data_IF_426229015208
#
_entry.id   IF_426229015208
#
_cell.length_a   1.000
_cell.length_b   1.000
_cell.length_c   1.000
_cell.angle_alpha   90.00
_cell.angle_beta   90.00
_cell.angle_gamma   90.00
#
_symmetry.space_group_name_H-M   'P 1'
#
loop_
_entity.id
_entity.type
_entity.pdbx_description
1 polymer ?
#
# COMPACT_ATOMS: atom_id res chain seq x y z
N UNK A 1 -2.15 -41.67 -21.72
CA UNK A 1 -2.42 -40.64 -21.60
C UNK A 1 -3.12 -39.94 -20.53
N UNK A 2 -2.81 -40.31 -19.26
CA UNK A 2 -2.83 -40.29 -17.62
C UNK A 2 -1.98 -38.90 -16.82
N UNK A 3 -0.60 -39.08 -17.09
CA UNK A 3 0.38 -38.00 -16.65
C UNK A 3 -0.12 -37.07 -16.95
N UNK A 4 -0.56 -36.57 -18.24
CA UNK A 4 -0.28 -34.72 -18.81
C UNK A 4 -2.14 -33.87 -18.21
N UNK A 5 -2.78 -34.66 -18.10
CA UNK A 5 -4.22 -34.28 -17.30
C UNK A 5 -4.04 -33.81 -15.76
N UNK A 6 -3.59 -34.67 -15.12
CA UNK A 6 -3.05 -34.36 -13.58
C UNK A 6 -2.48 -33.23 -13.38
N UNK A 7 -1.27 -32.79 -14.79
CA UNK A 7 -0.21 -31.36 -14.37
C UNK A 7 -0.82 -30.45 -14.66
N UNK A 8 -1.91 -30.17 -15.65
CA UNK A 8 -3.20 -29.68 -16.21
C UNK A 8 -4.16 -29.01 -14.61
N UNK A 9 -4.57 -30.05 -14.02
CA UNK A 9 -5.12 -29.39 -12.94
C UNK A 9 -4.08 -28.74 -11.89
N UNK A 10 -3.23 -29.45 -11.34
CA UNK A 10 -2.55 -28.98 -10.77
C UNK A 10 -2.37 -27.36 -10.77
N UNK A 11 -1.75 -26.59 -12.12
CA UNK A 11 -1.15 -25.92 -12.61
C UNK A 11 -2.08 -24.52 -12.35
N UNK A 12 -3.49 -24.99 -12.77
CA UNK A 12 -3.96 -24.04 -12.56
C UNK A 12 -5.00 -23.89 -10.88
N UNK A 13 -4.75 -24.21 -10.27
CA UNK A 13 -5.01 -24.23 -8.86
C UNK A 13 -3.48 -23.27 -8.21
N UNK A 14 -2.96 -23.04 -8.69
CA UNK A 14 -1.68 -22.54 -8.20
C UNK A 14 -1.91 -21.09 -8.46
N UNK A 15 -2.37 -20.73 -9.67
CA UNK A 15 -2.19 -19.55 -10.49
C UNK A 15 -3.42 -18.27 -9.83
N UNK A 16 -4.29 -19.12 -9.15
CA UNK A 16 -5.96 -18.22 -9.44
C UNK A 16 -5.52 -18.27 -7.84
N UNK A 17 -5.13 -19.03 -6.86
CA UNK A 17 -4.40 -18.56 -5.46
C UNK A 17 -3.49 -17.37 -5.14
N UNK A 18 -2.25 -17.42 -6.02
CA UNK A 18 -1.73 -16.17 -5.92
C UNK A 18 -1.84 -14.66 -6.38
N UNK A 19 -2.66 -14.41 -7.60
CA UNK A 19 -3.34 -13.64 -7.31
C UNK A 19 -4.41 -12.63 -6.77
N UNK A 20 -4.88 -13.61 -6.21
CA UNK A 20 -6.03 -13.18 -5.38
C UNK A 20 -6.11 -12.76 -4.27
N UNK A 21 -4.93 -13.77 -3.17
CA UNK A 21 -4.38 -12.87 -2.33
C UNK A 21 -3.06 -12.00 -2.07
N UNK A 22 -2.52 -11.67 -3.57
CA UNK A 22 -1.35 -11.01 -3.12
C UNK A 22 -1.96 -9.35 -3.43
N UNK A 23 -3.20 -9.13 -3.98
CA UNK A 23 -4.06 -7.86 -4.01
C UNK A 23 -5.18 -7.78 -3.12
N UNK A 24 -5.50 -8.62 -2.38
CA UNK A 24 -5.79 -8.20 -0.64
C UNK A 24 -4.88 -7.97 0.28
N UNK A 25 -4.03 -8.51 0.10
CA UNK A 25 -3.35 -8.30 1.25
C UNK A 25 -2.08 -6.84 1.15
N UNK A 26 -2.26 -6.74 -0.29
CA UNK A 26 -2.14 -4.88 -0.57
C UNK A 26 -2.76 -4.33 -0.10
N UNK A 27 -4.09 -4.65 -0.51
CA UNK A 27 -5.07 -3.35 0.12
C UNK A 27 -5.41 -3.65 1.23
N UNK A 28 -4.97 -4.62 2.30
CA UNK A 28 -5.01 -4.76 3.36
C UNK A 28 -4.54 -3.88 3.92
N UNK A 29 -2.84 -4.33 3.91
CA UNK A 29 -1.56 -2.95 4.36
C UNK A 29 -1.54 -1.51 4.02
N UNK A 30 -2.23 -1.26 2.76
CA UNK A 30 -3.08 0.03 2.60
C UNK A 30 -3.85 0.70 3.18
N UNK A 31 -4.80 -0.35 3.56
CA UNK A 31 -5.79 0.26 4.88
C UNK A 31 -5.39 0.09 6.05
N UNK A 32 -4.48 -0.62 6.23
CA UNK A 32 -4.16 -0.51 8.14
C UNK A 32 -2.79 0.87 7.61
N UNK A 33 -1.93 1.07 6.97
CA UNK A 33 -1.00 2.21 6.89
C UNK A 33 -2.14 3.67 7.26
N UNK A 34 -3.21 3.70 6.08
CA UNK A 34 -3.99 4.77 6.39
C UNK A 34 -4.76 4.94 7.75
N UNK A 35 -5.18 3.79 7.93
CA UNK A 35 -5.70 4.17 9.55
C UNK A 35 -4.75 3.97 10.66
N UNK A 36 -3.43 3.17 10.65
CA UNK A 36 -2.30 4.37 11.53
C UNK A 36 -1.92 5.90 11.22
N UNK A 37 -1.91 5.60 10.11
CA UNK A 37 -1.62 7.58 9.78
C UNK A 37 -2.87 8.31 10.33
N UNK A 38 -3.75 8.17 10.25
CA UNK A 38 -5.06 8.98 10.30
C UNK A 38 -4.93 8.82 12.01
N UNK A 39 -5.07 7.87 12.57
CA UNK A 39 -5.05 7.52 14.35
C UNK A 39 -3.46 8.46 14.76
N UNK A 40 -2.62 8.57 13.94
CA UNK A 40 -1.11 9.04 14.61
C UNK A 40 -1.39 10.62 14.80
N UNK A 41 -2.17 11.18 13.37
CA UNK A 41 -2.58 12.78 12.72
C UNK A 41 -3.41 13.46 13.43
N UNK A 42 -4.26 12.90 13.20
CA UNK A 42 -6.02 13.00 13.12
C UNK A 42 -6.29 12.77 14.59
N UNK A 43 -5.99 11.98 15.39
CA UNK A 43 -6.73 11.29 16.65
C UNK A 43 -5.78 11.90 18.24
N UNK A 44 -4.72 11.62 17.43
CA UNK A 44 -3.43 12.00 18.65
C UNK A 44 -3.75 13.50 19.36
N UNK A 45 -4.49 14.36 18.38
CA UNK A 45 -4.95 15.36 19.29
C UNK A 45 -5.87 15.79 20.27
N UNK A 46 -6.44 14.45 20.03
CA UNK A 46 -7.43 14.78 21.28
C UNK A 46 -7.12 13.23 22.06
N UNK A 47 -6.06 12.21 21.98
CA UNK A 47 -6.45 11.10 22.83
C UNK A 47 -5.02 11.57 23.33
N UNK A 48 -4.56 10.83 24.76
CA UNK A 48 -3.52 10.46 25.63
C UNK A 48 -2.35 9.89 24.75
N UNK A 49 -1.27 9.89 25.01
CA UNK A 49 -0.07 9.29 24.41
C UNK A 49 -0.24 7.81 24.37
N UNK A 50 -0.46 6.18 23.21
CA UNK A 50 -0.84 5.33 23.07
C UNK A 50 -0.20 4.33 24.14
N UNK A 51 1.47 4.88 24.95
CA UNK A 51 2.10 3.87 24.87
C UNK A 51 3.40 3.42 24.09
N UNK A 52 2.79 3.31 22.90
CA UNK A 52 3.65 2.85 21.76
C UNK A 52 4.92 3.26 21.51
N UNK A 53 5.97 3.51 21.85
CA UNK A 53 7.04 4.33 21.86
C UNK A 53 7.03 4.45 20.21
N UNK A 54 7.23 3.82 19.48
CA UNK A 54 7.44 4.57 17.92
C UNK A 54 6.11 5.25 17.44
N UNK A 55 4.58 4.81 17.90
CA UNK A 55 3.80 5.80 17.09
C UNK A 55 3.63 7.20 18.36
N UNK A 56 4.50 7.17 19.57
CA UNK A 56 4.05 8.28 20.02
C UNK A 56 5.27 9.21 19.58
N UNK A 57 6.25 8.72 19.53
CA UNK A 57 7.73 9.97 18.70
C UNK A 57 7.34 10.20 17.37
N UNK A 58 6.42 9.37 16.77
CA UNK A 58 5.46 9.97 15.14
C UNK A 58 4.48 10.98 15.10
N UNK A 59 3.80 10.51 16.66
CA UNK A 59 3.17 11.46 17.06
C UNK A 59 3.30 13.05 17.41
N UNK A 60 4.45 12.70 18.23
CA UNK A 60 5.18 14.30 18.69
C UNK A 60 6.18 14.96 17.50
N UNK A 61 5.90 13.89 16.57
CA UNK A 61 7.09 14.98 14.88
C UNK A 61 5.97 16.30 14.98
N UNK A 62 6.19 17.14 15.41
CA UNK A 62 5.62 18.69 14.60
C UNK A 62 6.05 18.90 13.25
N UNK A 63 6.90 18.84 12.63
CA UNK A 63 7.88 19.27 11.19
C UNK A 63 7.33 18.27 10.38
N UNK A 64 7.87 16.85 10.16
CA UNK A 64 7.20 15.74 9.41
C UNK A 64 5.62 15.37 9.70
N UNK A 65 5.35 15.18 10.75
CA UNK A 65 3.80 14.25 10.93
C UNK A 65 3.04 14.42 9.42
N UNK A 66 2.82 15.58 8.88
CA UNK A 66 2.24 15.71 7.22
C UNK A 66 2.93 14.66 6.21
N UNK A 67 4.12 15.09 6.01
CA UNK A 67 5.26 14.26 4.99
C UNK A 67 4.31 13.10 4.98
N UNK A 68 4.66 12.14 6.07
CA UNK A 68 4.03 10.51 5.79
C UNK A 68 2.86 10.17 5.41
N UNK A 69 1.67 11.22 5.59
CA UNK A 69 0.48 11.12 5.06
C UNK A 69 0.44 11.43 3.81
N UNK A 70 0.88 12.61 3.18
CA UNK A 70 1.01 12.78 1.82
C UNK A 70 2.14 12.06 1.15
N UNK A 71 3.05 11.74 1.46
CA UNK A 71 4.26 10.93 0.24
C UNK A 71 3.44 9.95 -0.54
N UNK A 72 2.58 9.09 0.18
CA UNK A 72 1.68 8.27 -0.55
C UNK A 72 1.12 8.85 -1.91
N UNK A 73 0.09 9.37 -1.95
CA UNK A 73 -0.72 10.28 -2.85
C UNK A 73 0.09 11.21 -3.93
N UNK A 74 1.32 12.14 -2.98
CA UNK A 74 2.68 12.80 -3.72
C UNK A 74 3.28 11.96 -4.81
N UNK A 75 3.66 10.56 -3.99
CA UNK A 75 4.45 9.91 -4.89
C UNK A 75 3.74 9.07 -6.30
N UNK A 76 2.48 8.36 -5.93
CA UNK A 76 1.69 7.78 -6.82
C UNK A 76 1.34 8.61 -7.91
N UNK A 77 1.32 10.34 -7.71
CA UNK A 77 0.85 10.99 -8.16
C UNK A 77 1.93 11.16 -9.39
N UNK A 78 3.53 11.67 -9.40
CA UNK A 78 4.32 11.92 -9.93
C UNK A 78 4.66 10.59 -10.29
N UNK A 79 5.15 9.18 -10.29
CA UNK A 79 5.16 8.37 -11.13
C UNK A 79 3.86 7.95 -12.10
N UNK A 80 2.56 8.33 -11.68
CA UNK A 80 1.67 8.23 -12.65
C UNK A 80 2.06 9.28 -14.16
N UNK A 81 2.01 10.64 -13.35
CA UNK A 81 2.22 11.46 -14.54
C UNK A 81 3.55 11.18 -15.13
N UNK A 82 4.47 10.75 -14.79
CA UNK A 82 5.92 10.77 -15.53
C UNK A 82 5.55 9.74 -16.65
N UNK A 83 4.76 8.28 -15.88
CA UNK A 83 4.53 7.44 -16.72
C UNK A 83 3.92 7.77 -17.84
N UNK A 84 3.00 8.92 -17.89
CA UNK A 84 1.76 8.66 -18.99
C UNK A 84 2.41 9.68 -19.39
N UNK A 85 3.19 11.12 -19.46
CA UNK A 85 4.15 11.87 -20.04
C UNK A 85 5.22 11.60 -20.79
N UNK A 86 5.60 9.98 -20.57
CA UNK A 86 6.64 9.53 -20.95
C UNK A 86 5.59 8.59 -22.58
N UNK A 87 4.25 8.31 -22.77
CA UNK A 87 3.47 7.64 -23.27
C UNK A 87 3.36 8.68 -24.48
N UNK A 88 3.13 9.88 -23.83
CA UNK A 88 2.85 11.02 -25.19
C UNK A 88 4.26 10.92 -26.01
N UNK A 89 5.62 11.33 -25.02
CA UNK A 89 6.21 11.40 -25.61
C UNK A 89 7.38 10.51 -26.77
N UNK A 90 7.02 9.48 -26.56
CA UNK A 90 7.40 8.17 -27.14
C UNK A 90 6.42 8.27 -28.53
N UNK A 91 4.83 8.62 -28.44
CA UNK A 91 4.16 8.54 -29.69
C UNK A 91 3.52 9.46 -30.32
N UNK A 92 4.51 11.23 -30.15
CA UNK A 92 4.49 11.84 -30.72
C UNK A 92 5.08 12.02 -32.23
#
# INVERSE_FOLDING_TARGET
MSCSLLQYHHHHHYHVMTLLDTGHLITILTAAFFLVASYVILFNAFLPPSGVYALDVLAQDTHYKYLTLFIIPMGAYFVIANWVGWQYYQNS
#
